data_IF_390181861325
#
_entry.id   IF_390181861325
#
_cell.length_a   1.000
_cell.length_b   1.000
_cell.length_c   1.000
_cell.angle_alpha   90.00
_cell.angle_beta   90.00
_cell.angle_gamma   90.00
#
_symmetry.space_group_name_H-M   'P 1'
#
loop_
_entity.id
_entity.type
_entity.pdbx_description
1 polymer ?
#
# COMPACT_ATOMS: atom_id res chain seq x y z
N UNK A 1 2.34 -15.96 16.81
CA UNK A 1 1.77 -14.76 16.81
C UNK A 1 3.20 -13.81 17.09
N UNK A 2 3.68 -13.24 18.13
CA UNK A 2 4.71 -12.46 18.06
C UNK A 2 5.91 -12.70 16.99
N UNK A 3 6.55 -13.85 17.16
CA UNK A 3 7.25 -13.65 16.07
C UNK A 3 6.84 -14.07 14.33
N UNK A 4 5.77 -14.51 14.15
CA UNK A 4 5.39 -14.57 12.83
C UNK A 4 4.73 -13.07 12.41
N UNK A 5 4.65 -12.05 13.16
CA UNK A 5 4.44 -10.60 12.79
C UNK A 5 5.56 -10.11 12.59
N UNK A 6 6.52 -10.20 13.55
CA UNK A 6 7.90 -9.50 13.14
C UNK A 6 8.99 -10.40 12.42
N UNK A 7 8.46 -11.31 11.65
CA UNK A 7 9.06 -11.79 10.46
C UNK A 7 8.41 -11.31 9.15
N UNK A 8 7.07 -11.00 9.28
CA UNK A 8 6.20 -10.31 8.10
C UNK A 8 6.86 -9.24 8.28
N UNK A 9 6.92 -7.89 8.90
CA UNK A 9 7.27 -6.50 8.84
C UNK A 9 8.88 -7.15 8.22
N UNK A 10 9.41 -8.09 8.71
CA UNK A 10 10.81 -7.90 8.05
C UNK A 10 10.82 -8.14 6.60
N UNK A 11 10.24 -8.92 6.25
CA UNK A 11 10.02 -9.99 4.60
C UNK A 11 9.33 -8.76 4.43
N UNK A 12 8.52 -8.05 4.52
CA UNK A 12 8.18 -6.79 3.77
C UNK A 12 9.00 -5.58 3.60
N UNK A 13 10.25 -5.64 4.33
CA UNK A 13 10.95 -4.61 4.34
C UNK A 13 10.51 -3.10 4.73
N UNK A 14 9.54 -2.78 6.08
CA UNK A 14 8.53 -2.15 6.26
C UNK A 14 9.73 -0.80 7.05
N UNK A 15 10.75 -1.07 7.92
CA UNK A 15 11.99 -0.31 8.51
C UNK A 15 12.53 0.29 7.26
N UNK A 16 12.87 -0.38 6.08
CA UNK A 16 13.65 0.54 5.26
C UNK A 16 12.96 0.74 4.18
N UNK A 17 11.55 0.94 4.17
CA UNK A 17 10.44 1.74 3.44
C UNK A 17 10.26 2.96 3.52
N UNK A 18 10.22 3.51 2.54
CA UNK A 18 10.33 5.01 2.58
C UNK A 18 9.20 5.78 1.61
N UNK A 19 8.83 6.42 1.93
CA UNK A 19 7.48 7.04 1.53
C UNK A 19 7.60 7.21 -0.33
N UNK A 20 8.57 7.92 -0.87
CA UNK A 20 9.10 8.13 -2.12
C UNK A 20 8.67 6.72 -3.05
N UNK A 21 8.49 5.83 -2.32
CA UNK A 21 8.68 4.36 -3.02
C UNK A 21 6.68 4.74 -3.82
N UNK A 22 5.77 5.29 -3.12
CA UNK A 22 4.69 5.49 -3.23
C UNK A 22 4.23 6.52 -3.96
N UNK A 23 3.04 6.41 -5.31
CA UNK A 23 2.59 7.57 -5.54
C UNK A 23 2.32 8.93 -5.07
N UNK A 24 2.96 9.60 -4.83
CA UNK A 24 2.57 10.91 -4.50
C UNK A 24 0.96 11.34 -4.30
N UNK A 25 0.28 10.90 -5.22
CA UNK A 25 -1.26 10.92 -4.85
C UNK A 25 -1.57 10.81 -3.93
N UNK A 26 -1.04 9.71 -3.50
CA UNK A 26 -1.91 8.92 -2.32
C UNK A 26 -1.57 10.07 -0.68
N UNK A 27 -0.29 10.71 -0.85
CA UNK A 27 -0.32 11.63 0.12
C UNK A 27 -1.18 12.90 -0.27
N UNK A 28 -0.85 13.06 -1.40
CA UNK A 28 -1.83 14.68 -1.90
C UNK A 28 -3.60 14.47 -1.43
N UNK A 29 -3.65 13.42 -1.74
CA UNK A 29 -5.51 13.07 -1.81
C UNK A 29 -5.53 13.37 -0.24
N UNK A 30 -4.95 13.58 0.53
CA UNK A 30 -5.18 13.33 1.88
C UNK A 30 -6.29 12.13 2.34
N UNK A 31 -5.84 10.52 1.89
CA UNK A 31 -6.67 9.34 1.79
C UNK A 31 -6.62 8.27 3.72
N UNK A 32 -5.36 8.44 3.36
CA UNK A 32 -4.33 7.79 5.14
C UNK A 32 -3.17 8.58 5.48
N UNK A 33 -3.57 9.30 6.67
CA UNK A 33 -2.61 9.92 7.28
C UNK A 33 -1.88 9.95 8.62
N UNK A 34 -1.14 10.03 9.15
CA UNK A 34 -0.94 10.13 10.70
C UNK A 34 -1.02 11.52 11.48
N UNK A 35 -1.74 11.98 12.41
CA UNK A 35 -1.86 13.36 13.17
C UNK A 35 -1.90 13.58 14.46
N UNK A 36 -2.19 14.71 14.84
CA UNK A 36 -1.93 15.11 16.35
C UNK A 36 -2.55 13.82 16.82
N UNK A 37 -2.02 14.09 18.52
CA UNK A 37 -2.92 13.29 19.37
C UNK A 37 -4.07 13.10 19.81
N UNK A 38 -5.07 11.90 20.29
CA UNK A 38 -5.68 12.72 21.17
C UNK A 38 -5.91 12.73 22.78
N UNK A 39 -6.97 13.09 23.12
CA UNK A 39 -6.92 13.48 24.68
C UNK A 39 -6.47 12.00 25.62
N UNK A 40 -6.05 11.12 25.16
CA UNK A 40 -5.60 9.79 25.73
C UNK A 40 -4.23 9.69 25.55
N UNK A 41 -3.52 10.76 24.73
CA UNK A 41 -2.07 10.49 24.23
C UNK A 41 -1.51 10.20 23.18
N UNK A 42 -2.96 8.81 22.61
CA UNK A 42 -3.01 7.99 21.61
C UNK A 42 -2.32 9.11 20.05
N UNK A 43 -1.45 8.16 19.91
CA UNK A 43 -1.18 8.50 18.06
C UNK A 43 -2.46 8.24 17.31
N UNK A 44 -2.31 9.33 16.75
CA UNK A 44 -3.97 8.74 15.44
C UNK A 44 -3.92 8.76 13.95
N UNK A 45 -4.02 7.93 13.70
CA UNK A 45 -4.28 8.21 12.29
C UNK A 45 -5.47 8.13 11.27
N UNK A 46 -6.02 8.89 10.54
CA UNK A 46 -7.10 9.29 9.63
C UNK A 46 -6.95 8.51 8.54
N UNK A 47 -8.41 7.88 8.05
CA UNK A 47 -8.89 7.36 6.91
C UNK A 47 -9.65 8.08 6.58
N UNK A 48 -9.70 8.35 5.51
CA UNK A 48 -11.19 9.09 4.47
C UNK A 48 -11.65 8.34 3.24
N UNK A 49 -12.58 7.42 3.51
CA UNK A 49 -12.83 6.46 2.46
C UNK A 49 -13.24 7.67 1.01
N UNK A 50 -13.96 8.58 1.02
CA UNK A 50 -14.34 8.86 -0.22
C UNK A 50 -13.22 9.54 -1.46
N UNK A 51 -12.04 9.93 -0.48
CA UNK A 51 -11.11 9.96 -1.03
C UNK A 51 -10.14 8.77 -1.40
N UNK A 52 -10.32 6.95 -0.77
CA UNK A 52 -10.18 6.15 -1.73
C UNK A 52 -10.40 5.76 -3.27
N UNK A 53 -10.03 5.76 -4.14
CA UNK A 53 -10.84 5.74 -5.02
C UNK A 53 -10.48 4.05 -5.76
N UNK A 54 -10.93 3.41 -5.97
CA UNK A 54 -11.00 1.96 -6.89
C UNK A 54 -10.50 2.11 -7.89
N UNK A 55 -8.99 1.60 -7.57
CA UNK A 55 -7.85 1.66 -9.13
C UNK A 55 -7.50 0.43 -8.46
N UNK A 56 -7.69 -0.95 -9.47
CA UNK A 56 -6.99 -2.15 -9.55
C UNK A 56 -5.64 -2.02 -9.42
N UNK A 57 -5.64 -1.28 -10.11
CA UNK A 57 -3.68 -0.49 -10.63
C UNK A 57 -2.50 0.21 -9.85
N UNK A 58 -3.49 0.62 -8.62
CA UNK A 58 -3.05 1.29 -7.57
C UNK A 58 -3.48 0.47 -6.29
N UNK A 59 -4.46 -0.66 -6.08
CA UNK A 59 -4.51 -1.54 -4.96
C UNK A 59 -3.22 -1.71 -4.60
N UNK A 60 -2.35 -2.45 -4.81
CA UNK A 60 -1.52 -3.13 -3.85
C UNK A 60 -0.38 -1.95 -3.30
N UNK A 61 0.05 -0.49 -4.29
CA UNK A 61 0.28 0.57 -3.80
C UNK A 61 -0.22 0.75 -2.61
N UNK A 62 -1.61 0.99 -2.28
CA UNK A 62 -2.03 2.07 -1.81
C UNK A 62 -1.86 0.43 -0.20
N UNK A 63 -2.36 -0.60 -0.36
CA UNK A 63 -2.03 -1.52 0.78
C UNK A 63 -0.60 -1.47 1.24
N UNK A 64 0.31 -1.54 0.63
CA UNK A 64 1.72 -1.07 1.01
C UNK A 64 2.30 0.11 1.74
N UNK A 65 1.10 1.75 1.48
CA UNK A 65 0.82 2.64 2.28
C UNK A 65 0.68 2.38 3.31
N UNK A 66 -0.51 1.59 3.40
CA UNK A 66 -1.32 1.73 4.76
C UNK A 66 -0.53 0.68 5.62
N UNK A 67 0.47 -0.23 5.09
CA UNK A 67 1.49 -0.99 6.07
C UNK A 67 2.36 -0.14 6.41
N UNK A 68 2.96 0.56 5.75
CA UNK A 68 4.22 1.88 5.81
C UNK A 68 3.50 2.71 7.10
N UNK A 69 2.45 3.38 6.81
CA UNK A 69 1.68 4.34 8.08
C UNK A 69 1.51 3.66 9.01
N UNK A 70 0.69 2.87 9.23
CA UNK A 70 0.36 1.89 10.25
C UNK A 70 1.78 1.52 11.15
N UNK A 71 3.09 0.99 10.10
CA UNK A 71 4.38 0.73 10.94
C UNK A 71 4.96 2.00 11.61
N UNK A 72 4.98 3.13 10.81
CA UNK A 72 5.36 4.29 11.44
C UNK A 72 4.37 5.07 12.59
N UNK A 73 3.47 4.79 13.16
CA UNK A 73 2.24 5.20 13.89
C UNK A 73 2.71 3.72 15.20
N UNK A 74 2.98 2.66 14.76
CA UNK A 74 3.30 1.51 15.61
C UNK A 74 4.80 1.73 15.68
N UNK A 75 5.34 2.59 15.75
CA UNK A 75 6.75 2.94 16.19
C UNK A 75 7.09 2.82 17.69
N UNK A 76 8.12 1.71 18.18
CA UNK A 76 7.95 1.40 19.68
C UNK A 76 8.79 2.63 20.64
N UNK A 77 9.56 3.64 19.69
CA UNK A 77 10.38 4.31 20.46
C UNK A 77 9.73 5.66 21.21
N UNK A 78 8.76 5.46 20.52
CA UNK A 78 7.78 6.56 21.10
C UNK A 78 7.01 6.28 22.77
N UNK A 79 6.76 4.87 22.73
CA UNK A 79 5.84 4.28 23.96
C UNK A 79 4.72 4.74 23.89
N UNK A 80 3.87 5.28 23.32
CA UNK A 80 2.40 5.63 23.52
C UNK A 80 2.03 4.45 22.38
N UNK A 81 0.58 4.42 22.60
CA UNK A 81 -0.54 3.33 21.90
C UNK A 81 -0.63 4.40 20.54
N UNK A 82 -1.91 3.89 19.93
CA UNK A 82 -2.20 4.27 18.65
C UNK A 82 -3.73 4.21 18.19
N UNK A 83 -4.63 5.11 17.57
CA UNK A 83 -6.34 4.78 17.21
C UNK A 83 -6.35 5.19 16.05
N UNK A 84 -7.22 4.62 15.51
CA UNK A 84 -7.57 4.71 13.68
C UNK A 84 -8.94 5.44 13.40
N UNK A 85 -8.85 6.51 12.94
CA UNK A 85 -10.02 7.11 13.20
C UNK A 85 -10.91 7.18 10.96
N UNK A 86 -11.46 6.27 10.52
CA UNK A 86 -12.40 6.18 9.75
C UNK A 86 -13.28 7.02 9.38
N UNK A 87 -13.09 8.02 8.90
CA UNK A 87 -14.22 8.99 8.00
C UNK A 87 -14.74 8.21 6.79
N UNK A 88 -15.68 7.80 6.91
CA UNK A 88 -16.86 7.01 5.69
C UNK A 88 -18.10 7.74 5.40
N UNK A 89 -18.35 9.51 5.73
CA UNK A 89 -18.93 10.50 5.23
C UNK A 89 -19.05 10.21 3.73
N UNK A 90 -19.59 10.19 2.89
CA UNK A 90 -20.18 10.14 1.55
C UNK A 90 -20.01 8.58 0.95
N UNK A 91 -19.35 7.66 1.75
CA UNK A 91 -19.24 6.05 1.24
C UNK A 91 -20.61 5.32 0.99
N UNK A 92 -20.59 4.90 0.04
CA UNK A 92 -21.58 4.00 -0.66
C UNK A 92 -20.96 2.78 -1.17
N UNK A 93 -21.76 1.68 -1.11
CA UNK A 93 -21.67 0.47 -1.45
C UNK A 93 -20.91 0.19 -3.29
N UNK A 94 -21.19 1.44 -3.49
CA UNK A 94 -20.00 1.44 -4.81
C UNK A 94 -18.67 2.10 -5.26
N UNK A 95 -18.20 2.90 -3.86
CA UNK A 95 -16.95 3.62 -3.37
C UNK A 95 -16.44 2.87 -2.30
N UNK A 96 -17.01 1.81 -1.41
CA UNK A 96 -16.45 1.42 -0.51
C UNK A 96 -15.45 0.02 -0.67
N UNK A 97 -14.53 0.21 -0.96
CA UNK A 97 -13.35 -0.90 -1.40
C UNK A 97 -13.43 -2.07 0.24
N UNK A 98 -14.40 -2.88 -0.02
CA UNK A 98 -14.56 -4.18 0.83
C UNK A 98 -12.95 -5.09 1.02
N UNK A 99 -12.60 -4.97 -0.04
CA UNK A 99 -11.00 -6.00 -0.06
C UNK A 99 -9.78 -4.83 0.91
N UNK A 100 -10.18 -3.55 0.61
CA UNK A 100 -9.47 -2.59 1.47
C UNK A 100 -9.44 -3.15 2.88
N UNK A 101 -10.60 -2.83 3.09
CA UNK A 101 -11.26 -2.72 4.71
C UNK A 101 -11.20 -4.25 4.89
N UNK A 102 -11.06 -5.38 4.42
CA UNK A 102 -10.53 -6.58 4.90
C UNK A 102 -9.40 -6.63 5.40
N UNK A 103 -8.65 -5.94 4.20
CA UNK A 103 -6.73 -5.56 4.27
C UNK A 103 -6.67 -4.76 5.60
N UNK A 104 -7.19 -4.22 6.15
CA UNK A 104 -6.86 -3.29 6.74
C UNK A 104 -7.12 -3.79 8.42
N UNK A 105 -8.22 -4.67 8.29
CA UNK A 105 -8.56 -5.64 9.78
C UNK A 105 -7.57 -6.79 9.45
N UNK A 106 -7.10 -7.75 8.74
CA UNK A 106 -6.10 -8.36 9.07
C UNK A 106 -4.86 -7.81 9.32
N UNK A 107 -4.71 -6.33 8.82
CA UNK A 107 -3.05 -5.59 9.03
C UNK A 107 -2.74 -5.81 10.43
N UNK A 108 -3.90 -5.08 10.91
CA UNK A 108 -4.43 -4.58 12.54
C UNK A 108 -3.84 -6.03 12.99
N UNK A 109 -5.07 -6.90 13.12
CA UNK A 109 -4.92 -8.02 13.98
C UNK A 109 -4.26 -9.05 13.69
N UNK A 110 -3.12 -9.39 11.94
CA UNK A 110 -1.81 -10.41 12.29
C UNK A 110 -0.90 -9.46 12.31
N UNK A 111 -0.71 -8.12 12.11
CA UNK A 111 0.69 -7.75 12.03
C UNK A 111 0.56 -6.63 13.10
N UNK A 112 0.12 -5.45 13.72
CA UNK A 112 -0.15 -5.02 14.33
C UNK A 112 -0.99 -4.72 15.37
N UNK A 113 -1.50 -5.52 16.56
CA UNK A 113 -2.31 -6.05 17.19
C UNK A 113 -2.47 -5.41 18.69
N UNK A 114 -1.14 -4.93 19.08
CA UNK A 114 -0.24 -4.76 20.42
C UNK A 114 -0.37 -3.69 20.80
N UNK A 115 -0.37 -2.59 20.62
CA UNK A 115 -0.77 -1.26 20.37
C UNK A 115 -1.89 -0.60 19.87
N UNK A 116 -2.56 -1.29 19.14
CA UNK A 116 -3.94 -0.51 18.93
C UNK A 116 -5.17 -0.19 19.87
N UNK A 117 -4.98 1.09 20.35
CA UNK A 117 -6.54 1.44 21.23
C UNK A 117 -7.95 0.94 21.24
N UNK A 118 -7.89 1.62 20.38
CA UNK A 118 -9.25 1.83 19.27
C UNK A 118 -9.45 2.29 17.93
N UNK A 119 -10.67 1.87 17.45
CA UNK A 119 -10.93 2.05 16.05
C UNK A 119 -12.30 3.10 15.78
N UNK A 120 -12.14 4.25 15.45
CA UNK A 120 -13.84 4.86 15.16
C UNK A 120 -14.12 4.68 13.90
N UNK A 121 -15.40 4.26 13.80
CA UNK A 121 -16.06 4.68 12.34
C UNK A 121 -17.14 5.72 12.33
N UNK A 122 -16.46 6.66 11.60
CA UNK A 122 -17.40 7.96 11.97
C UNK A 122 -18.53 8.20 10.64
N UNK A 123 -19.65 8.41 11.11
CA UNK A 123 -20.80 8.35 10.47
C UNK A 123 -20.71 7.25 9.01
N UNK A 124 -20.59 6.37 9.90
CA UNK A 124 -21.01 5.06 9.09
C UNK A 124 -22.36 4.94 8.42
N UNK A 125 -22.79 4.63 7.05
CA UNK A 125 -23.82 4.63 6.35
C UNK A 125 -24.53 2.89 6.69
N UNK A 126 -25.83 3.57 7.01
CA UNK A 126 -26.20 1.58 7.13
C UNK A 126 -26.43 0.66 6.51
N UNK A 127 -26.20 1.11 5.13
CA UNK A 127 -26.45 0.23 3.98
C UNK A 127 -24.61 -0.13 4.04
N UNK A 128 -23.76 -0.28 4.38
CA UNK A 128 -22.74 -0.90 4.28
C UNK A 128 -22.47 -1.80 5.86
N UNK A 129 -23.66 -2.44 6.49
CA UNK A 129 -24.18 -2.94 7.58
C UNK A 129 -23.93 -4.35 6.66
N UNK A 130 -23.85 -5.11 5.59
CA UNK A 130 -23.93 -6.30 5.09
C UNK A 130 -22.31 -6.64 4.76
N UNK A 131 -21.58 -5.63 4.54
CA UNK A 131 -20.48 -5.66 4.20
C UNK A 131 -19.36 -5.78 5.59
N UNK A 132 -20.11 -4.52 6.71
CA UNK A 132 -19.46 -4.95 8.17
C UNK A 132 -19.67 -6.13 8.63
N UNK A 133 -21.02 -6.69 8.36
CA UNK A 133 -21.31 -8.07 9.15
C UNK A 133 -20.25 -9.42 8.06
N UNK A 134 -19.51 -8.65 6.84
CA UNK A 134 -18.31 -9.75 6.25
C UNK A 134 -17.55 -9.40 7.18
N UNK A 135 -16.94 -8.26 7.51
CA UNK A 135 -15.48 -7.63 7.67
C UNK A 135 -15.29 -8.37 9.48
N UNK A 136 -16.04 -8.07 10.48
CA UNK A 136 -16.43 -7.88 11.61
C UNK A 136 -16.43 -10.11 11.74
N UNK A 137 -15.93 -11.12 10.67
CA UNK A 137 -15.97 -12.19 11.20
C UNK A 137 -14.75 -12.39 11.39
N UNK A 138 -14.05 -11.23 10.37
CA UNK A 138 -12.30 -11.43 10.66
C UNK A 138 -11.81 -10.87 12.04
N UNK A 139 -12.62 -9.85 12.78
CA UNK A 139 -12.35 -9.50 13.93
C UNK A 139 -12.44 -10.76 15.09
N UNK A 140 -11.27 -10.79 16.12
CA UNK A 140 -11.29 -11.87 17.35
C UNK A 140 -12.74 -11.27 18.14
N UNK A 141 -13.15 -12.29 18.91
CA UNK A 141 -14.41 -12.18 19.41
C UNK A 141 -14.19 -10.58 20.79
N UNK A 142 -13.20 -10.95 21.58
CA UNK A 142 -12.39 -10.11 22.22
C UNK A 142 -11.92 -8.86 22.08
N UNK A 143 -12.02 -8.48 20.95
CA UNK A 143 -11.11 -7.18 20.16
C UNK A 143 -12.39 -6.54 19.13
N UNK A 144 -13.66 -6.91 19.22
CA UNK A 144 -14.60 -6.37 18.89
C UNK A 144 -14.95 -5.53 18.96
N UNK A 145 -15.06 -5.10 20.57
CA UNK A 145 -15.20 -3.61 21.18
C UNK A 145 -14.68 -2.20 21.13
N UNK A 146 -13.05 -2.58 20.56
CA UNK A 146 -12.28 -1.79 20.13
C UNK A 146 -12.77 -0.67 19.05
N UNK A 147 -13.78 -1.80 17.70
CA UNK A 147 -14.24 -1.08 17.05
C UNK A 147 -15.39 -0.16 17.70
N UNK A 148 -15.57 1.09 17.65
CA UNK A 148 -16.72 1.86 17.84
C UNK A 148 -17.73 2.91 16.50
N UNK A 149 -18.25 2.83 16.60
CA UNK A 149 -19.54 3.59 15.64
C UNK A 149 -20.22 4.77 16.49
N UNK A 150 -19.12 5.93 15.83
CA UNK A 150 -19.92 7.33 15.91
C UNK A 150 -20.44 8.41 15.20
N UNK A 151 -20.98 9.33 15.17
CA UNK A 151 -21.32 10.16 14.04
C UNK A 151 -20.10 11.16 14.66
N UNK A 152 -20.18 12.28 13.13
CA UNK A 152 -19.11 13.33 13.53
C UNK A 152 -19.05 14.52 14.82
N UNK A 153 -19.83 14.82 15.57
CA UNK A 153 -20.34 15.47 16.81
C UNK A 153 -19.68 15.30 18.04
N UNK A 154 -19.45 13.51 18.23
CA UNK A 154 -18.96 12.64 18.88
C UNK A 154 -17.14 12.89 18.99
N UNK A 155 -16.52 13.26 17.84
CA UNK A 155 -15.27 13.13 17.50
C UNK A 155 -14.73 14.07 18.98
N UNK A 156 -14.81 15.19 19.63
CA UNK A 156 -14.60 15.58 20.34
C UNK A 156 -15.02 14.80 21.74
N UNK A 157 -14.88 14.15 22.13
CA UNK A 157 -15.05 12.94 22.93
C UNK A 157 -13.86 12.08 22.95
N UNK A 158 -13.03 12.39 22.07
CA UNK A 158 -11.71 11.42 21.60
C UNK A 158 -10.87 12.29 21.48
N UNK A 159 -10.70 13.36 20.54
CA UNK A 159 -9.89 14.33 20.40
C UNK A 159 -10.34 15.56 20.36
N UNK A 160 -9.11 16.31 21.20
CA UNK A 160 -9.27 18.43 21.40
C UNK A 160 -10.07 18.41 19.93
N UNK A 161 -10.56 19.42 19.77
CA UNK A 161 -10.78 20.56 18.74
C UNK A 161 -9.33 21.24 18.10
N UNK A 162 -8.59 21.71 18.57
CA UNK A 162 -7.56 22.39 17.97
C UNK A 162 -6.28 21.23 17.45
N UNK A 163 -6.84 19.24 17.67
CA UNK A 163 -5.91 18.41 17.17
C UNK A 163 -6.78 17.92 16.09
N UNK A 164 -8.16 18.21 16.18
CA UNK A 164 -8.86 17.47 14.72
C UNK A 164 -9.16 18.11 13.57
N UNK A 165 -9.04 17.70 12.62
CA UNK A 165 -8.79 17.70 10.96
C UNK A 165 -10.42 18.68 11.22
N UNK A 166 -10.27 19.42 10.25
CA UNK A 166 -11.46 20.45 9.69
C UNK A 166 -12.49 19.79 9.04
N UNK A 167 -12.28 18.76 8.04
CA UNK A 167 -13.48 17.69 7.83
C UNK A 167 -13.78 17.16 8.74
N UNK A 168 -13.59 17.02 10.07
CA UNK A 168 -14.44 16.80 10.76
C UNK A 168 -14.94 17.85 12.00
N UNK A 169 -14.80 19.13 11.11
CA UNK A 169 -15.28 20.20 12.53
C UNK A 169 -14.52 20.62 13.14
N UNK A 170 -13.21 19.94 13.40
CA UNK A 170 -11.53 20.33 14.01
C UNK A 170 -11.46 21.97 13.86
N UNK A 171 -10.49 22.20 13.84
CA UNK A 171 -9.83 23.60 13.65
C UNK A 171 -7.79 23.59 13.90
N UNK A 172 -7.69 22.55 13.80
CA UNK A 172 -5.99 22.00 13.67
C UNK A 172 -5.78 22.33 12.53
N UNK A 173 -4.49 23.48 12.42
CA UNK A 173 -4.44 23.63 11.16
C UNK A 173 -2.97 23.25 10.54
N UNK A 174 -2.75 22.25 10.85
CA UNK A 174 -1.62 21.32 10.43
C UNK A 174 -2.24 20.67 9.05
N UNK A 175 -1.62 21.11 7.76
CA UNK A 175 -1.81 20.08 6.84
C UNK A 175 -1.73 18.78 6.96
N UNK A 176 -2.49 17.96 6.25
CA UNK A 176 -2.83 16.47 5.99
C UNK A 176 -3.02 15.95 4.44
N UNK A 177 -2.39 16.96 4.09
CA UNK A 177 -2.13 16.40 2.14
C UNK A 177 -0.63 17.30 2.20
N UNK A 178 -0.09 16.77 1.29
CA UNK A 178 0.82 17.13 1.02
C UNK A 178 1.88 16.66 -0.47
N UNK A 179 2.30 17.49 -1.11
CA UNK A 179 2.83 17.10 -2.16
C UNK A 179 4.45 16.45 -1.84
N UNK A 180 4.76 15.07 -2.18
CA UNK A 180 6.18 14.87 -1.46
C UNK A 180 6.42 14.82 -3.03
N UNK A 181 7.69 15.59 -3.48
CA UNK A 181 8.39 15.77 -4.14
C UNK A 181 9.76 14.74 -5.14
N UNK A 182 10.07 14.17 -3.95
CA UNK A 182 11.02 12.46 -4.02
C UNK A 182 9.84 11.21 -4.30
N UNK A 183 8.86 11.63 -4.57
CA UNK A 183 8.01 10.69 -4.59
C UNK A 183 7.17 10.26 -6.05
N UNK A 184 7.51 9.00 -6.98
CA UNK A 184 6.96 9.14 -7.89
C UNK A 184 4.98 10.12 -8.74
N UNK A 185 5.25 10.85 -9.27
CA UNK A 185 3.77 10.83 -9.85
C UNK A 185 2.94 9.49 -9.98
N UNK A 186 1.72 9.41 -10.25
CA UNK A 186 0.34 8.03 -10.20
C UNK A 186 0.93 7.12 -11.62
N UNK A 187 1.16 8.45 -12.54
CA UNK A 187 1.56 8.41 -13.84
C UNK A 187 2.71 7.60 -14.05
N UNK A 188 3.97 8.33 -13.17
CA UNK A 188 5.58 7.35 -13.42
C UNK A 188 5.62 6.38 -12.41
N UNK A 189 4.88 6.36 -11.48
CA UNK A 189 4.78 5.02 -10.84
C UNK A 189 4.34 4.01 -11.85
N UNK A 190 2.89 3.84 -12.39
CA UNK A 190 2.37 2.85 -13.51
C UNK A 190 3.69 2.20 -14.39
N UNK A 191 3.93 3.30 -15.19
CA UNK A 191 4.80 3.50 -16.19
C UNK A 191 6.24 2.74 -16.15
N UNK A 192 6.59 2.51 -14.98
CA UNK A 192 7.83 2.28 -14.48
C UNK A 192 7.80 0.62 -14.08
N UNK A 193 8.70 0.05 -14.86
CA UNK A 193 9.14 -1.47 -14.98
C UNK A 193 8.79 -2.17 -13.79
N UNK A 194 9.41 -1.50 -12.79
CA UNK A 194 9.87 -2.10 -11.52
C UNK A 194 9.15 -2.70 -10.76
N UNK A 195 7.59 -2.30 -11.57
CA UNK A 195 6.21 -2.48 -10.13
C UNK A 195 5.64 -3.48 -10.98
N UNK A 196 5.54 -3.93 -12.35
CA UNK A 196 4.90 -4.75 -13.44
C UNK A 196 5.60 -5.70 -13.17
N UNK A 197 4.76 -6.88 -13.36
CA UNK A 197 5.13 -8.20 -13.65
C UNK A 197 6.65 -8.37 -15.31
N UNK A 198 7.28 -9.33 -14.93
CA UNK A 198 7.88 -9.39 -16.30
C UNK A 198 6.97 -9.90 -17.26
N UNK A 199 7.10 -9.24 -18.35
CA UNK A 199 6.10 -9.93 -19.60
C UNK A 199 4.57 -9.14 -19.62
N UNK A 200 4.24 -8.35 -18.42
CA UNK A 200 3.34 -7.35 -18.68
C UNK A 200 3.48 -6.30 -19.70
N UNK A 201 1.63 -6.02 -20.21
CA UNK A 201 1.94 -4.81 -21.50
C UNK A 201 2.16 -3.74 -20.95
N UNK A 202 2.53 -2.21 -21.56
CA UNK A 202 2.04 -1.21 -20.97
C UNK A 202 1.32 -0.47 -20.90
N UNK A 203 0.61 0.26 -19.81
CA UNK A 203 -0.71 0.71 -19.45
C UNK A 203 -1.07 1.93 -20.65
N UNK A 204 -1.72 1.45 -21.61
CA UNK A 204 -2.18 2.75 -22.74
C UNK A 204 -2.80 3.91 -21.84
N UNK A 205 -2.42 5.08 -23.00
CA UNK A 205 -2.77 6.32 -22.33
C UNK A 205 -4.08 6.44 -22.36
N UNK A 206 -5.20 5.70 -23.07
CA UNK A 206 -6.43 5.47 -22.55
C UNK A 206 -6.66 4.83 -21.29
N UNK A 207 -5.95 3.96 -20.75
CA UNK A 207 -6.39 4.06 -19.52
C UNK A 207 -5.76 4.27 -18.23
N UNK A 208 -4.62 5.31 -18.83
CA UNK A 208 -4.07 6.77 -17.94
C UNK A 208 -5.22 7.81 -17.61
N UNK A 209 -5.67 8.08 -18.59
CA UNK A 209 -7.12 9.05 -18.90
C UNK A 209 -7.96 8.42 -17.62
N UNK A 210 -7.97 7.37 -18.28
CA UNK A 210 -10.04 6.44 -16.87
C UNK A 210 -9.33 6.34 -15.63
N UNK A 211 -7.43 6.27 -15.44
CA UNK A 211 -7.21 6.33 -13.98
C UNK A 211 -7.26 7.53 -13.28
N UNK A 212 -6.94 8.37 -14.03
CA UNK A 212 -6.58 9.79 -13.63
C UNK A 212 -8.34 10.39 -13.53
N UNK A 213 -9.27 10.12 -14.12
CA UNK A 213 -10.58 10.69 -14.15
C UNK A 213 -11.16 10.31 -12.67
N UNK A 214 -10.48 8.43 -12.29
CA UNK A 214 -11.02 8.29 -11.13
C UNK A 214 -10.80 9.41 -9.92
N UNK A 215 -9.90 10.47 -9.67
CA UNK A 215 -9.19 11.06 -8.65
C UNK A 215 -9.67 12.42 -8.81
N UNK A 216 -10.27 12.79 -10.14
CA UNK A 216 -10.57 14.22 -10.88
C UNK A 216 -11.12 15.35 -9.52
N UNK A 217 -11.99 14.17 -8.51
CA UNK A 217 -12.91 15.07 -7.67
C UNK A 217 -12.03 15.36 -6.22
N UNK A 218 -11.00 14.99 -6.20
CA UNK A 218 -10.26 14.53 -4.92
C UNK A 218 -8.27 15.47 -4.86
N UNK A 219 -7.96 15.55 -5.96
CA UNK A 219 -6.69 16.12 -6.67
C UNK A 219 -7.07 17.88 -7.09
N UNK A 220 -5.64 18.07 -6.56
CA UNK A 220 -5.82 20.03 -6.97
C UNK A 220 -5.99 19.87 -8.73
N UNK A 221 -6.62 21.21 -8.92
CA UNK A 221 -6.77 20.81 -10.70
C UNK A 221 -5.42 21.22 -11.52
N UNK A 222 -4.67 21.82 -11.12
CA UNK A 222 -3.14 22.40 -11.36
C UNK A 222 -2.28 21.11 -11.29
N UNK A 223 -2.42 19.90 -10.57
CA UNK A 223 -1.71 19.07 -10.59
C UNK A 223 -2.72 18.10 -11.62
N UNK A 224 -3.74 17.53 -11.99
CA UNK A 224 -4.58 16.78 -12.61
C UNK A 224 -3.85 17.30 -14.08
N UNK A 225 -3.99 18.72 -14.28
CA UNK A 225 -3.46 19.64 -15.76
C UNK A 225 -1.98 19.04 -16.03
N UNK A 226 -1.16 18.95 -15.10
CA UNK A 226 -0.05 18.26 -15.19
C UNK A 226 0.34 16.96 -15.05
N UNK A 227 -0.26 16.15 -14.42
CA UNK A 227 -0.58 14.75 -15.24
C UNK A 227 -0.92 14.45 -16.75
N UNK A 228 -2.11 15.37 -17.03
CA UNK A 228 -2.52 15.03 -18.54
C UNK A 228 -1.29 15.49 -18.99
N UNK A 229 -0.70 16.37 -19.23
CA UNK A 229 0.78 16.47 -20.03
C UNK A 229 1.71 15.44 -19.77
N UNK A 230 1.61 14.45 -18.67
CA UNK A 230 2.50 13.20 -18.23
C UNK A 230 2.21 12.19 -19.50
N UNK A 231 0.63 12.15 -19.65
CA UNK A 231 0.13 11.40 -19.77
C UNK A 231 -0.04 11.37 -22.08
N UNK A 232 -0.19 13.00 -22.20
CA UNK A 232 0.53 13.18 -23.53
C UNK A 232 1.49 12.82 -24.06
N UNK A 233 2.71 12.96 -22.89
CA UNK A 233 3.78 12.90 -23.47
C UNK A 233 4.60 11.37 -23.09
N UNK A 234 3.57 10.63 -22.60
CA UNK A 234 4.28 9.46 -22.48
C UNK A 234 4.07 8.42 -24.13
N UNK A 235 5.35 7.64 -24.14
CA UNK A 235 5.58 6.55 -25.42
C UNK A 235 4.95 5.39 -25.22
N UNK A 236 3.48 4.60 -25.93
CA UNK A 236 3.64 3.46 -25.84
C UNK A 236 4.61 2.36 -26.91
N UNK A 237 5.38 3.07 -27.81
CA UNK A 237 5.83 2.03 -28.73
C UNK A 237 7.27 1.50 -28.46
N UNK A 238 7.74 2.18 -27.21
CA UNK A 238 9.51 2.25 -26.77
C UNK A 238 9.42 0.73 -26.21
N UNK A 239 8.73 0.06 -26.46
CA UNK A 239 8.07 -0.86 -25.99
C UNK A 239 8.68 -2.44 -26.60
N UNK A 240 8.51 -2.13 -28.26
CA UNK A 240 8.70 -3.49 -29.42
C UNK A 240 9.83 -3.54 -29.57
N UNK A 241 11.16 -2.94 -29.22
CA UNK A 241 12.31 -3.17 -29.68
C UNK A 241 13.09 -4.27 -29.35
N UNK A 242 13.42 -4.46 -27.94
CA UNK A 242 13.98 -5.34 -27.47
C UNK A 242 13.80 -7.38 -27.72
N UNK A 243 12.66 -7.45 -28.09
CA UNK A 243 12.20 -8.62 -28.48
C UNK A 243 12.58 -8.92 -29.85
N UNK A 244 12.60 -8.31 -30.84
CA UNK A 244 12.76 -8.75 -32.11
C UNK A 244 14.54 -9.10 -32.70
N UNK A 245 15.26 -8.69 -31.89
CA UNK A 245 16.55 -8.07 -32.60
C UNK A 245 17.34 -10.04 -32.00
N UNK A 246 16.87 -10.47 -30.99
CA UNK A 246 17.60 -11.83 -30.96
C UNK A 246 17.51 -12.90 -32.04
N UNK A 247 16.56 -12.99 -32.71
CA UNK A 247 15.88 -13.91 -33.59
C UNK A 247 17.25 -14.15 -35.12
N UNK A 248 18.02 -13.46 -35.45
CA UNK A 248 18.84 -13.26 -36.85
C UNK A 248 20.37 -13.33 -36.42
N UNK A 249 21.06 -14.02 -35.34
CA UNK A 249 22.19 -14.61 -35.33
C UNK A 249 22.36 -16.04 -35.20
N UNK A 250 21.91 -16.85 -35.70
CA UNK A 250 22.41 -18.59 -35.83
C UNK A 250 21.65 -19.37 -36.99
N UNK A 251 22.50 -19.02 -38.32
CA UNK A 251 22.70 -19.89 -39.19
C UNK A 251 24.19 -19.63 -39.88
N UNK A 252 24.77 -20.82 -40.20
CA UNK A 252 25.72 -21.10 -40.72
C UNK A 252 27.12 -20.81 -39.77
N UNK A 253 27.66 -22.40 -39.49
CA UNK A 253 28.40 -22.85 -40.54
C UNK A 253 28.35 -24.54 -39.66
N UNK A 254 28.70 -25.51 -40.53
CA UNK A 254 28.79 -27.16 -40.50
C UNK A 254 30.05 -27.49 -40.83
N UNK A 255 29.66 -28.91 -40.01
CA UNK A 255 30.89 -29.88 -40.24
C UNK A 255 32.33 -30.30 -40.01
N UNK A 256 32.23 -31.31 -39.07
CA UNK A 256 32.91 -32.60 -38.49
C UNK A 256 34.53 -32.09 -38.53
N UNK A 257 35.00 -32.73 -37.35
CA UNK A 257 35.73 -34.07 -37.46
C UNK A 257 35.68 -35.15 -36.43
N UNK A 258 35.37 -36.30 -36.35
CA UNK A 258 35.77 -37.48 -35.58
C UNK A 258 36.79 -37.34 -34.79
N UNK A 259 37.40 -37.54 -33.90
CA UNK A 259 38.46 -39.03 -33.37
C UNK A 259 38.21 -39.05 -31.93
N UNK A 260 38.86 -40.75 -31.92
CA UNK A 260 38.33 -41.19 -30.62
C UNK A 260 39.20 -40.60 -29.25
N UNK A 261 38.67 -40.82 -27.97
CA UNK A 261 40.14 -41.71 -26.91
C UNK A 261 39.39 -41.62 -25.89
N UNK A 262 39.84 -42.35 -25.31
CA UNK A 262 38.91 -43.34 -24.16
C UNK A 262 39.18 -42.91 -22.29
N UNK A 263 38.43 -42.97 -21.31
CA UNK A 263 38.69 -42.51 -19.71
C UNK A 263 39.95 -42.90 -19.48
N UNK A 264 40.68 -41.62 -18.76
CA UNK A 264 41.65 -42.10 -17.38
C UNK A 264 40.84 -42.03 -16.09
N UNK A 265 41.66 -42.89 -14.89
CA UNK A 265 41.27 -42.94 -13.85
C UNK A 265 42.44 -42.73 -12.92
N UNK A 266 41.61 -42.10 -11.70
CA UNK A 266 43.13 -41.90 -10.53
C UNK A 266 43.18 -40.44 -10.08
N UNK A 267 42.85 -40.22 -8.57
CA UNK A 267 42.71 -40.63 -7.32
C UNK A 267 41.42 -40.13 -6.32
N UNK A 268 41.02 -40.71 -5.41
CA UNK A 268 41.27 -41.75 -4.31
C UNK A 268 42.54 -40.90 -3.51
N UNK A 269 42.29 -40.83 -2.46
CA UNK A 269 41.83 -41.25 -0.86
C UNK A 269 41.68 -40.04 0.25
N UNK A 270 40.65 -39.78 1.08
CA UNK A 270 40.28 -40.94 2.13
C UNK A 270 38.88 -40.69 2.79
N UNK A 271 38.46 -41.45 3.34
CA UNK A 271 37.13 -41.46 4.13
C UNK A 271 37.41 -42.07 5.90
N UNK A 272 36.77 -41.59 6.76
CA UNK A 272 37.05 -42.39 8.29
C UNK A 272 37.30 -40.98 9.40
N UNK A 273 36.86 -40.52 10.36
CA UNK A 273 37.01 -41.82 11.25
C UNK A 273 36.08 -41.34 12.40
N UNK A 274 34.99 -42.30 12.55
CA UNK A 274 34.17 -42.63 14.01
C UNK A 274 33.79 -41.04 14.82
N UNK A 275 32.07 -41.56 15.07
CA UNK A 275 31.56 -41.64 15.88
C UNK A 275 31.79 -42.18 17.49
N UNK A 276 31.26 -41.54 18.40
CA UNK A 276 31.47 -41.10 20.05
C UNK A 276 31.15 -40.29 20.14
N UNK A 277 30.35 -39.98 21.24
CA UNK A 277 29.11 -40.70 22.27
C UNK A 277 27.70 -40.42 22.23
#
# INVERSE_FOLDING_TARGET
MVSQMLKWRKERGLREMLEQQFPQELTLAGAGFVYETDKFGNRTMYLRAAMCKNCSELKAALKDFLAYQVYKLDDPSEGTTYSIIMDLTGATLTNYDIDLMMYIVSLLKDYFPVNLDYFLAINFPWILSAAWSLIKRLIPAEKRDAVQFISSDKIFDFVDKENCPDFLGGTCTRPYSYINQEAPTTIEYLTQQKQQPPNSKPISKKRLRDILNLFCDVLPKDHIAKLQVQIENYNEESYNDDTNNNNNSNNNNNNNSEEDLKPTKRQEEKAKTKRVK
#
